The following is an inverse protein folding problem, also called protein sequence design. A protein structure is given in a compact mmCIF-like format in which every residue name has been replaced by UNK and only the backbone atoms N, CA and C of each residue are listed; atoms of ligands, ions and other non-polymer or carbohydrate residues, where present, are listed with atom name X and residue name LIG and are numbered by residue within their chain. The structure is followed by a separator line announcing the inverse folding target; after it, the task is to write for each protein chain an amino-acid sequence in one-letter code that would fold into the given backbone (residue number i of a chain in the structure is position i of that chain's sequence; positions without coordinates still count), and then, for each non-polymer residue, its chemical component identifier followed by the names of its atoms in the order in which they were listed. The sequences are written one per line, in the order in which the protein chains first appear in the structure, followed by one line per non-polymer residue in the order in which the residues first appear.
data_IF_787791172798
#
_entry.id   IF_787791172798
#
_cell.length_a   1.000
_cell.length_b   1.000
_cell.length_c   1.000
_cell.angle_alpha   90.00
_cell.angle_beta   90.00
_cell.angle_gamma   90.00
#
_symmetry.space_group_name_H-M   'P 1'
#
loop_
_entity.id
_entity.type
_entity.pdbx_description
1 polymer ?
#
# COMPACT_ATOMS: atom_id res chain seq x y z
N UNK A 1 -7.86 -2.99 23.91
CA UNK A 1 -9.35 -2.22 23.69
C UNK A 1 -9.13 -1.16 24.80
N UNK A 2 -10.43 -0.33 24.43
CA UNK A 2 -10.16 1.25 25.92
C UNK A 2 -11.12 1.58 25.50
N UNK A 3 -11.58 2.41 26.80
CA UNK A 3 -12.77 3.19 26.29
C UNK A 3 -12.25 4.47 25.58
N UNK A 4 -12.79 5.40 25.02
CA UNK A 4 -13.16 6.50 24.59
C UNK A 4 -12.47 7.11 25.27
N UNK A 5 -12.71 7.34 26.93
CA UNK A 5 -11.58 8.53 27.97
C UNK A 5 -10.72 7.61 27.76
N UNK A 6 -9.98 6.79 28.19
CA UNK A 6 -8.71 6.27 28.11
C UNK A 6 -8.05 6.16 26.64
N UNK A 7 -9.07 6.63 25.46
CA UNK A 7 -7.94 6.63 24.09
C UNK A 7 -7.85 8.10 24.51
N UNK A 8 -8.63 9.15 24.65
CA UNK A 8 -9.05 10.86 24.98
C UNK A 8 -6.93 11.04 25.60
N UNK A 9 -7.40 10.07 26.76
CA UNK A 9 -6.17 10.80 27.74
C UNK A 9 -4.43 10.31 27.15
N UNK A 10 -4.76 9.18 26.59
CA UNK A 10 -3.42 8.61 25.68
C UNK A 10 -2.69 8.96 24.97
N UNK A 11 -3.55 9.30 24.61
CA UNK A 11 -3.37 10.10 22.71
C UNK A 11 -3.32 11.09 22.42
N UNK A 12 -4.51 11.73 22.88
CA UNK A 12 -4.64 13.46 23.04
C UNK A 12 -4.60 14.13 24.12
N UNK A 13 -4.02 13.82 25.08
CA UNK A 13 -4.12 14.12 26.44
C UNK A 13 -5.36 15.32 26.82
N UNK A 14 -6.59 14.70 26.41
CA UNK A 14 -7.83 15.35 26.67
C UNK A 14 -8.75 14.50 27.74
N UNK A 15 -9.51 14.78 28.27
CA UNK A 15 -10.38 14.12 29.39
C UNK A 15 -11.73 14.03 28.22
N UNK A 16 -12.18 14.07 27.27
CA UNK A 16 -13.17 13.39 26.41
C UNK A 16 -12.44 13.17 25.08
N UNK A 17 -13.18 12.08 24.31
CA UNK A 17 -12.64 11.99 23.27
C UNK A 17 -13.31 12.46 21.96
N UNK A 18 -12.56 13.56 21.64
CA UNK A 18 -12.90 14.51 21.09
C UNK A 18 -13.80 14.43 19.36
N UNK A 19 -13.37 13.33 18.11
CA UNK A 19 -13.38 12.73 17.14
C UNK A 19 -14.95 12.83 17.03
N UNK A 20 -15.26 11.48 17.53
CA UNK A 20 -16.52 10.82 17.82
C UNK A 20 -17.40 10.55 18.72
N UNK A 21 -18.52 11.15 18.98
CA UNK A 21 -19.95 10.75 19.91
C UNK A 21 -20.23 9.18 19.48
N UNK A 22 -20.10 8.72 18.38
CA UNK A 22 -20.45 7.28 18.25
C UNK A 22 -19.68 5.93 18.45
N UNK A 23 -18.29 6.78 18.61
CA UNK A 23 -17.64 5.64 19.30
C UNK A 23 -17.56 5.31 20.86
N UNK A 24 -18.05 3.78 20.86
CA UNK A 24 -17.94 2.93 22.46
C UNK A 24 -17.16 2.13 22.89
N UNK A 25 -15.85 1.57 21.73
CA UNK A 25 -14.81 1.05 22.05
C UNK A 25 -14.00 1.52 20.90
N UNK A 26 -12.46 1.52 21.62
CA UNK A 26 -11.45 2.12 21.07
C UNK A 26 -10.54 0.93 20.71
N UNK A 27 -9.98 0.59 19.68
CA UNK A 27 -8.84 -0.33 19.28
C UNK A 27 -7.55 0.18 18.77
N UNK A 28 -6.49 0.37 19.41
CA UNK A 28 -5.04 0.59 19.27
C UNK A 28 -4.80 -0.55 18.16
N UNK A 29 -4.21 -0.10 16.96
CA UNK A 29 -3.96 -1.37 16.02
C UNK A 29 -2.13 -0.26 15.71
N UNK A 30 -1.31 -1.36 15.38
CA UNK A 30 -0.20 -1.18 14.89
C UNK A 30 0.15 -2.39 14.13
N UNK A 31 0.30 -1.70 12.62
CA UNK A 31 0.18 -2.52 11.34
C UNK A 31 1.26 -2.59 10.27
N UNK A 32 2.14 -3.33 9.78
CA UNK A 32 2.87 -3.01 8.84
C UNK A 32 2.50 -3.37 7.73
N UNK A 33 2.69 -2.19 6.33
CA UNK A 33 2.46 -2.95 5.02
C UNK A 33 3.38 -2.82 4.54
N UNK A 34 3.84 -3.64 3.45
CA UNK A 34 4.91 -4.12 2.70
C UNK A 34 4.58 -4.16 1.36
N UNK A 35 5.82 -3.20 0.22
CA UNK A 35 5.43 -2.99 -0.54
C UNK A 35 6.68 -3.71 -1.41
N UNK A 36 6.97 -3.79 -3.08
CA UNK A 36 7.94 -4.40 -3.95
C UNK A 36 8.32 -3.17 -4.19
N UNK A 37 9.69 -3.02 -3.73
CA UNK A 37 10.56 -2.03 -4.36
C UNK A 37 11.43 -2.23 -5.92
N UNK A 38 11.55 -3.64 -5.95
CA UNK A 38 12.01 -4.75 -6.87
C UNK A 38 12.46 -4.09 -8.07
N UNK A 39 13.68 -3.47 -7.96
CA UNK A 39 14.26 -3.03 -9.71
C UNK A 39 13.57 -4.16 -10.76
N UNK A 40 13.03 -4.23 -12.21
CA UNK A 40 14.19 -4.47 -12.94
C UNK A 40 15.51 -4.37 -13.37
N UNK A 41 16.04 -5.88 -13.08
CA UNK A 41 17.59 -5.66 -13.17
C UNK A 41 17.77 -4.93 -14.82
N UNK A 42 18.31 -3.53 -14.49
CA UNK A 42 18.98 -2.80 -15.51
C UNK A 42 20.33 -3.92 -15.75
N UNK A 43 21.13 -3.86 -16.69
CA UNK A 43 22.05 -4.49 -16.89
C UNK A 43 23.48 -4.25 -15.91
N UNK A 44 24.18 -5.13 -15.86
CA UNK A 44 25.58 -4.88 -14.53
C UNK A 44 26.49 -3.47 -14.40
N UNK A 45 25.92 -2.50 -15.72
CA UNK A 45 26.63 -1.40 -16.03
C UNK A 45 25.30 -0.21 -15.69
N UNK A 46 24.32 -0.56 -14.95
CA UNK A 46 23.33 0.58 -14.68
C UNK A 46 23.03 0.00 -13.29
N UNK A 47 23.40 0.37 -11.87
CA UNK A 47 22.79 0.14 -10.48
C UNK A 47 21.87 1.28 -10.51
N UNK A 48 20.83 1.12 -10.54
CA UNK A 48 19.56 2.19 -10.12
C UNK A 48 19.98 1.76 -9.00
N UNK A 49 20.46 2.72 -7.93
CA UNK A 49 20.82 2.97 -6.58
C UNK A 49 18.94 3.27 -6.24
N UNK A 50 18.23 2.30 -5.05
CA UNK A 50 17.09 2.17 -4.52
C UNK A 50 17.21 2.39 -3.28
N UNK A 51 15.74 3.01 -2.68
CA UNK A 51 15.69 3.48 -1.08
C UNK A 51 15.29 1.48 -0.59
N UNK A 52 16.16 1.28 0.57
CA UNK A 52 15.57 -0.21 0.93
C UNK A 52 14.18 -0.11 1.84
N UNK A 53 13.76 0.68 1.35
CA UNK A 53 12.48 1.02 2.62
C UNK A 53 11.21 -0.38 1.70
N UNK A 54 11.23 -1.27 2.11
CA UNK A 54 10.77 -2.26 1.84
C UNK A 54 8.72 -1.99 2.10
N UNK A 55 8.66 -1.54 3.32
CA UNK A 55 7.61 -1.67 4.40
C UNK A 55 7.30 -0.57 5.34
N UNK A 56 6.47 -0.09 5.85
CA UNK A 56 6.16 1.15 6.59
C UNK A 56 5.03 0.65 8.43
N UNK A 57 6.06 1.42 9.13
CA UNK A 57 4.54 0.85 10.33
C UNK A 57 3.70 1.52 10.27
N UNK A 58 2.37 1.41 10.60
CA UNK A 58 1.26 2.88 10.80
C UNK A 58 0.71 2.18 12.18
N UNK A 59 0.83 3.00 13.09
CA UNK A 59 -0.63 3.22 14.51
C UNK A 59 -1.78 4.19 14.39
N UNK A 60 -2.20 3.35 14.60
CA UNK A 60 -3.98 4.34 14.30
C UNK A 60 -4.66 3.82 15.21
N UNK A 61 -6.05 4.25 16.07
CA UNK A 61 -6.66 3.61 16.91
C UNK A 61 -8.38 3.36 15.67
N UNK A 62 -8.91 2.36 16.13
CA UNK A 62 -10.65 2.30 15.23
C UNK A 62 -11.64 2.51 16.29
N UNK A 63 -12.19 2.80 15.71
CA UNK A 63 -13.69 3.32 16.34
C UNK A 63 -14.48 2.59 16.42
N UNK A 64 -15.26 1.63 17.26
CA UNK A 64 -16.09 0.74 17.16
C UNK A 64 -17.41 1.44 17.97
N UNK A 65 -18.57 1.18 16.87
CA UNK A 65 -19.70 1.73 17.81
C UNK A 65 -20.59 0.32 18.77
N UNK A 66 -21.89 1.30 19.23
CA UNK A 66 -22.50 -0.08 20.29
C UNK A 66 -22.77 -1.20 19.25
N UNK A 67 -23.42 -1.39 18.05
CA UNK A 67 -22.96 -2.89 17.32
C UNK A 67 -22.05 -3.77 17.03
N UNK A 68 -20.34 -2.89 17.70
CA UNK A 68 -19.52 -3.70 16.99
C UNK A 68 -19.03 -3.32 16.08
N UNK A 69 -19.27 -2.65 15.11
CA UNK A 69 -18.77 -2.04 13.70
C UNK A 69 -17.65 -0.74 13.74
N UNK A 70 -16.65 -0.58 12.90
CA UNK A 70 -15.83 -0.09 12.79
C UNK A 70 -16.99 1.26 12.28
N UNK A 71 -16.77 2.25 12.82
CA UNK A 71 -17.29 3.15 12.55
C UNK A 71 -16.79 4.78 12.38
N UNK A 72 -15.58 4.46 12.36
CA UNK A 72 -14.38 5.50 12.48
C UNK A 72 -12.77 5.15 12.64
N UNK A 73 -11.74 6.20 12.80
CA UNK A 73 -10.80 5.56 12.74
C UNK A 73 -9.91 7.21 13.06
N UNK A 74 -8.18 7.38 13.51
CA UNK A 74 -7.79 8.30 13.94
C UNK A 74 -6.05 7.73 13.59
N UNK A 75 -5.14 8.55 13.20
CA UNK A 75 -4.07 8.41 13.32
C UNK A 75 -3.27 8.84 14.57
N UNK A 76 -2.44 8.11 15.01
CA UNK A 76 -1.37 8.39 16.67
C UNK A 76 -0.01 8.27 16.01
N UNK A 77 0.70 9.02 17.20
CA UNK A 77 2.02 8.87 17.40
C UNK A 77 2.66 9.13 16.23
N UNK A 78 3.92 8.93 15.87
CA UNK A 78 4.41 9.02 14.33
C UNK A 78 3.45 9.42 13.05
N UNK A 79 2.94 8.48 13.27
CA UNK A 79 1.72 8.10 12.01
C UNK A 79 0.72 9.15 11.31
N UNK A 80 0.69 9.98 12.31
CA UNK A 80 -0.35 11.83 12.19
C UNK A 80 0.60 12.31 11.12
N UNK A 81 1.77 12.25 10.62
CA UNK A 81 2.26 12.78 9.77
C UNK A 81 2.92 12.11 8.47
N UNK A 82 2.93 10.56 9.21
CA UNK A 82 3.96 9.67 8.11
C UNK A 82 2.79 8.37 7.77
N UNK A 83 1.29 8.66 7.11
CA UNK A 83 0.85 7.82 6.42
C UNK A 83 0.47 7.66 5.05
N UNK A 84 0.29 6.87 4.30
CA UNK A 84 -0.08 6.70 3.04
C UNK A 84 -0.86 7.92 2.45
N UNK A 85 -0.97 8.56 1.88
CA UNK A 85 -1.59 9.80 1.23
C UNK A 85 -3.01 9.13 0.62
N UNK A 86 -2.44 8.41 -0.19
CA UNK A 86 -3.68 7.70 -1.27
C UNK A 86 -3.44 6.03 -1.41
N UNK A 87 -4.54 5.62 -1.79
CA UNK A 87 -4.16 3.95 -2.38
C UNK A 87 -5.24 3.83 -3.78
N UNK A 88 -4.76 3.46 -4.78
CA UNK A 88 -4.83 3.30 -5.88
C UNK A 88 -4.92 2.04 -6.10
N UNK A 89 -6.05 1.45 -6.41
CA UNK A 89 -6.46 0.14 -7.36
C UNK A 89 -6.77 0.32 -8.85
N UNK A 90 -5.67 -0.10 -9.83
CA UNK A 90 -5.91 -0.61 -11.24
C UNK A 90 -6.97 -1.71 -11.38
N UNK A 91 -8.00 -0.83 -12.19
CA UNK A 91 -9.69 -1.82 -12.63
C UNK A 91 -9.48 -2.71 -13.49
N UNK A 92 -8.41 -2.55 -14.76
CA UNK A 92 -7.98 -2.99 -15.46
C UNK A 92 -7.21 -2.99 -16.41
N UNK A 93 -6.87 -3.76 -17.45
CA UNK A 93 -5.57 -3.18 -18.06
C UNK A 93 -6.45 -2.21 -19.38
N UNK A 94 -5.74 -1.56 -19.72
CA UNK A 94 -5.94 -1.22 -21.08
C UNK A 94 -6.31 -1.29 -22.10
N UNK A 95 -7.18 -0.90 -22.71
CA UNK A 95 -7.63 -1.62 -24.22
C UNK A 95 -6.39 -2.18 -25.42
N UNK A 96 -6.75 -3.50 -26.13
CA UNK A 96 -6.01 -4.41 -26.47
C UNK A 96 -5.50 -2.93 -27.62
N UNK A 97 -6.02 -2.73 -28.44
CA UNK A 97 -5.91 -1.60 -29.39
C UNK A 97 -5.44 -0.30 -29.43
N UNK A 98 -4.97 -0.11 -27.96
CA UNK A 98 -5.18 1.70 -27.68
C UNK A 98 -3.49 1.67 -28.25
N UNK A 99 -3.25 2.94 -28.97
CA UNK A 99 -2.33 3.55 -29.43
C UNK A 99 -2.31 4.78 -28.23
N UNK A 100 -1.18 5.07 -27.77
CA UNK A 100 -0.80 6.00 -27.00
C UNK A 100 -0.55 7.69 -28.02
N UNK A 101 -0.28 8.67 -27.51
CA UNK A 101 -0.65 9.74 -28.38
C UNK A 101 0.90 10.34 -28.76
N UNK A 102 1.91 9.45 -27.97
CA UNK A 102 3.85 9.36 -29.11
C UNK A 102 3.33 7.51 -29.71
N UNK A 103 2.43 7.22 -30.05
CA UNK A 103 2.87 6.47 -31.07
C UNK A 103 2.92 4.86 -30.23
N UNK A 104 3.23 4.73 -29.07
CA UNK A 104 3.28 3.16 -28.60
C UNK A 104 1.96 2.15 -28.69
N UNK A 105 2.12 1.21 -29.59
CA UNK A 105 0.73 0.13 -29.95
C UNK A 105 1.09 -0.58 -28.36
N UNK A 106 -0.52 -0.30 -27.50
CA UNK A 106 -0.13 -1.88 -26.75
C UNK A 106 -0.16 -3.29 -26.89
N UNK A 107 -0.90 -3.25 -28.24
CA UNK A 107 -0.83 -4.88 -28.90
C UNK A 107 0.96 -4.89 -29.23
N UNK A 108 1.50 -4.15 -29.85
CA UNK A 108 2.76 -4.63 -30.15
C UNK A 108 3.77 -5.08 -28.86
N UNK A 109 3.38 -4.54 -27.84
CA UNK A 109 3.63 -4.24 -26.34
C UNK A 109 3.55 -5.31 -25.91
N UNK A 110 1.80 -5.99 -25.58
CA UNK A 110 1.64 -6.95 -25.44
C UNK A 110 2.49 -7.87 -26.06
N UNK A 111 2.89 -8.20 -27.17
CA UNK A 111 3.09 -9.74 -28.32
C UNK A 111 4.64 -9.68 -27.48
N UNK A 112 5.32 -8.38 -27.48
CA UNK A 112 6.64 -8.41 -27.11
C UNK A 112 6.57 -9.39 -26.00
N UNK A 113 6.14 -9.10 -24.70
CA UNK A 113 5.58 -9.73 -23.36
C UNK A 113 5.92 -10.84 -23.16
N UNK A 114 4.31 -11.11 -24.47
CA UNK A 114 4.20 -12.92 -24.42
C UNK A 114 5.76 -13.30 -24.82
N UNK A 115 6.13 -13.13 -26.09
CA UNK A 115 7.71 -13.86 -26.76
C UNK A 115 8.42 -13.82 -25.41
N UNK A 116 8.59 -12.98 -24.55
CA UNK A 116 9.72 -13.02 -23.91
C UNK A 116 9.58 -13.70 -22.93
N UNK A 117 8.26 -13.85 -22.25
CA UNK A 117 7.46 -14.86 -21.07
C UNK A 117 7.82 -16.58 -21.49
N UNK A 118 7.30 -16.72 -22.73
CA UNK A 118 7.77 -18.28 -23.85
C UNK A 118 8.68 -18.53 -23.75
N UNK A 119 10.50 -17.93 -23.21
CA UNK A 119 11.32 -18.29 -23.21
C UNK A 119 11.81 -19.02 -21.97
N UNK A 120 11.35 -20.41 -22.16
CA UNK A 120 12.07 -21.28 -21.08
C UNK A 120 13.34 -21.27 -21.11
N UNK A 121 14.30 -21.08 -20.35
CA UNK A 121 15.42 -21.45 -20.56
C UNK A 121 16.05 -23.03 -20.62
N UNK A 122 16.14 -23.40 -21.51
CA UNK A 122 16.68 -24.96 -21.71
C UNK A 122 17.55 -24.52 -21.94
N UNK A 123 18.55 -24.95 -20.97
CA UNK A 123 20.16 -24.86 -21.12
C UNK A 123 20.25 -26.08 -21.71
N UNK A 124 20.16 -26.25 -23.03
CA UNK A 124 21.01 -27.73 -24.06
C UNK A 124 22.50 -27.20 -23.73
N UNK A 125 22.94 -28.26 -22.33
CA UNK A 125 24.18 -28.16 -21.72
C UNK A 125 24.49 -29.67 -23.42
N UNK A 126 25.33 -28.80 -24.23
CA UNK A 126 26.00 -29.58 -25.43
C UNK A 126 27.20 -30.75 -24.75
N UNK A 127 26.58 -32.25 -24.86
CA UNK A 127 27.87 -33.22 -24.34
C UNK A 127 28.87 -32.93 -25.86
#
# INVERSE_FOLDING_TARGET
MMTPEEAAKTFFNTDKYPFNDQAKQIIYVVSNIFWNNTPFPTDEFRPLTQNEDFGATYSYILEINAAGDICGSEWVNKTIHAHADFLYVVKEKPAADLVTSVGFSYANVLKLIEMSAACTNTIQIAN
#
